data_IF_374658099375
#
_entry.id   IF_374658099375
#
_cell.length_a   1.000
_cell.length_b   1.000
_cell.length_c   1.000
_cell.angle_alpha   90.00
_cell.angle_beta   90.00
_cell.angle_gamma   90.00
#
_symmetry.space_group_name_H-M   'P 1'
#
loop_
_entity.id
_entity.type
_entity.pdbx_description
1 polymer ?
#
# COMPACT_ATOMS: atom_id res chain seq x y z
N UNK A 1 -33.80 52.55 -11.76
CA UNK A 1 -33.06 52.49 -12.76
C UNK A 1 -31.55 51.95 -12.04
N UNK A 2 -31.23 50.46 -12.01
CA UNK A 2 -29.83 50.19 -12.07
C UNK A 2 -30.12 49.22 -11.24
N UNK A 3 -30.12 47.92 -11.65
CA UNK A 3 -30.10 46.48 -10.87
C UNK A 3 -29.49 45.70 -12.14
N UNK A 4 -28.09 45.12 -11.24
CA UNK A 4 -26.73 44.80 -12.32
C UNK A 4 -26.03 44.66 -11.74
N UNK A 5 -25.18 44.06 -10.60
CA UNK A 5 -23.84 43.37 -10.59
C UNK A 5 -23.74 42.77 -8.99
N UNK A 6 -24.11 41.34 -9.45
CA UNK A 6 -24.51 40.70 -8.51
C UNK A 6 -24.06 39.35 -8.87
N UNK A 7 -24.01 38.46 -9.77
CA UNK A 7 -24.46 37.30 -10.51
C UNK A 7 -23.19 36.71 -10.29
N UNK A 8 -22.11 37.27 -10.75
CA UNK A 8 -21.12 36.85 -11.50
C UNK A 8 -19.67 36.19 -10.74
N UNK A 9 -20.27 36.00 -9.14
CA UNK A 9 -19.51 35.31 -8.06
C UNK A 9 -19.81 34.11 -7.75
N UNK A 10 -21.46 33.38 -7.98
CA UNK A 10 -21.61 32.07 -7.52
C UNK A 10 -21.45 30.99 -8.85
N UNK A 11 -21.68 31.35 -10.06
CA UNK A 11 -21.69 30.79 -11.25
C UNK A 11 -20.73 30.43 -11.73
N UNK A 12 -19.30 31.00 -11.44
CA UNK A 12 -18.04 30.62 -11.15
C UNK A 12 -17.83 29.54 -10.42
N UNK A 13 -18.32 29.60 -9.54
CA UNK A 13 -18.05 27.99 -8.43
C UNK A 13 -18.99 27.05 -8.98
N UNK A 14 -19.91 26.96 -9.49
CA UNK A 14 -20.42 25.90 -9.50
C UNK A 14 -20.33 25.37 -11.42
N UNK A 15 -19.65 26.67 -11.88
CA UNK A 15 -19.18 25.84 -13.19
C UNK A 15 -17.94 25.00 -12.84
N UNK A 16 -17.21 25.79 -12.16
CA UNK A 16 -15.83 24.83 -11.75
C UNK A 16 -16.07 23.57 -11.07
N UNK A 17 -17.30 23.48 -10.14
CA UNK A 17 -18.21 22.21 -9.54
C UNK A 17 -18.49 21.17 -10.90
N UNK A 18 -18.39 22.07 -12.42
CA UNK A 18 -19.62 21.03 -13.29
C UNK A 18 -18.41 20.70 -14.32
N UNK A 19 -17.23 21.20 -14.31
CA UNK A 19 -16.16 21.30 -15.26
C UNK A 19 -15.45 20.02 -14.78
N UNK A 20 -15.54 19.34 -13.91
CA UNK A 20 -14.74 18.32 -13.21
C UNK A 20 -15.53 17.21 -13.22
N UNK A 21 -16.23 16.12 -13.98
CA UNK A 21 -16.80 15.29 -13.53
C UNK A 21 -15.92 14.45 -12.55
N UNK A 22 -15.58 15.14 -11.39
CA UNK A 22 -14.96 14.04 -10.44
C UNK A 22 -15.38 12.52 -10.48
N UNK A 23 -14.21 11.40 -10.82
CA UNK A 23 -14.33 10.28 -10.56
C UNK A 23 -14.61 9.12 -10.03
N UNK A 24 -16.17 9.41 -10.11
CA UNK A 24 -17.08 8.74 -9.11
C UNK A 24 -17.03 7.68 -9.14
N UNK A 25 -16.88 6.63 -8.36
CA UNK A 25 -16.94 5.02 -8.30
C UNK A 25 -18.28 4.53 -9.06
N UNK A 26 -19.62 5.06 -8.89
CA UNK A 26 -20.51 4.64 -9.76
C UNK A 26 -20.79 4.72 -10.85
N UNK A 27 -19.92 5.71 -11.44
CA UNK A 27 -19.70 5.83 -12.88
C UNK A 27 -18.89 4.95 -13.64
N UNK A 28 -18.07 4.39 -12.87
CA UNK A 28 -17.19 3.10 -12.92
C UNK A 28 -18.25 1.85 -13.03
N UNK A 29 -18.67 1.86 -11.60
CA UNK A 29 -19.46 0.19 -11.41
C UNK A 29 -20.68 0.30 -12.45
N UNK A 30 -21.42 1.29 -12.54
CA UNK A 30 -22.75 1.19 -13.75
C UNK A 30 -22.25 0.71 -15.32
N UNK A 31 -21.04 1.34 -15.58
CA UNK A 31 -20.80 1.12 -17.19
C UNK A 31 -20.44 -0.67 -17.58
N UNK A 32 -20.15 -1.43 -16.01
CA UNK A 32 -19.50 -2.19 -16.15
C UNK A 32 -20.64 -3.66 -16.23
N UNK A 33 -21.80 -3.68 -15.34
CA UNK A 33 -23.26 -4.13 -14.40
C UNK A 33 -23.59 -4.53 -15.78
N UNK A 34 -23.94 -3.67 -16.86
CA UNK A 34 -25.23 -3.71 -17.91
C UNK A 34 -24.89 -4.91 -18.74
N UNK A 35 -23.57 -5.37 -19.19
CA UNK A 35 -23.10 -5.95 -20.50
C UNK A 35 -22.00 -6.95 -20.05
N UNK A 36 -21.90 -7.76 -21.08
CA UNK A 36 -21.14 -9.70 -20.97
C UNK A 36 -19.90 -8.98 -21.07
N UNK A 37 -18.90 -9.89 -20.50
CA UNK A 37 -17.61 -9.20 -19.84
C UNK A 37 -16.57 -8.70 -21.32
N UNK A 38 -16.34 -8.69 -22.34
CA UNK A 38 -15.60 -8.38 -23.31
C UNK A 38 -16.16 -7.20 -23.97
N UNK A 39 -17.83 -6.85 -23.85
CA UNK A 39 -17.82 -5.98 -24.32
C UNK A 39 -17.85 -4.43 -23.00
N UNK A 40 -18.03 -5.09 -22.04
CA UNK A 40 -17.95 -4.34 -20.45
C UNK A 40 -16.54 -3.76 -20.66
N UNK A 41 -15.35 -4.57 -20.62
CA UNK A 41 -13.92 -4.21 -20.79
C UNK A 41 -14.14 -3.35 -21.88
N UNK A 42 -14.71 -3.29 -22.92
CA UNK A 42 -14.26 -2.00 -24.13
C UNK A 42 -14.91 -0.74 -23.87
N UNK A 43 -16.27 -1.06 -23.23
CA UNK A 43 -16.98 -0.01 -22.74
C UNK A 43 -16.39 1.26 -21.57
N UNK A 44 -15.76 0.22 -20.70
CA UNK A 44 -14.86 0.72 -19.41
C UNK A 44 -13.73 1.12 -20.01
N UNK A 45 -12.97 0.80 -21.33
CA UNK A 45 -11.80 1.47 -21.62
C UNK A 45 -12.05 2.81 -22.30
N UNK A 46 -13.43 2.75 -22.95
CA UNK A 46 -13.94 4.07 -23.76
C UNK A 46 -13.54 5.26 -23.02
N UNK A 47 -15.11 4.85 -21.50
CA UNK A 47 -15.64 5.70 -20.80
C UNK A 47 -14.33 6.35 -20.11
N UNK A 48 -13.56 5.19 -19.50
CA UNK A 48 -11.77 5.98 -18.82
C UNK A 48 -10.99 7.08 -19.32
N UNK A 49 -11.26 6.67 -20.85
CA UNK A 49 -10.49 7.28 -22.14
C UNK A 49 -10.91 8.51 -22.11
N UNK A 50 -12.47 8.60 -22.25
CA UNK A 50 -13.09 9.71 -22.07
C UNK A 50 -12.75 11.15 -21.02
N UNK A 51 -12.85 10.63 -19.59
CA UNK A 51 -12.83 11.12 -18.35
C UNK A 51 -11.39 11.20 -18.13
N UNK A 52 -10.33 10.68 -19.10
CA UNK A 52 -9.16 11.42 -19.04
C UNK A 52 -8.55 12.20 -20.59
N UNK A 53 -9.62 12.19 -21.11
CA UNK A 53 -9.25 13.31 -22.19
C UNK A 53 -9.99 14.59 -21.43
N UNK A 54 -11.23 14.69 -20.60
CA UNK A 54 -11.59 15.56 -20.44
C UNK A 54 -10.75 16.29 -19.40
N UNK A 55 -10.46 15.19 -18.02
CA UNK A 55 -9.66 15.69 -16.91
C UNK A 55 -7.99 16.37 -17.49
N UNK A 56 -7.55 16.03 -18.69
CA UNK A 56 -6.24 16.24 -19.39
C UNK A 56 -6.19 17.69 -20.08
N UNK A 57 -7.31 18.21 -20.68
CA UNK A 57 -7.99 19.39 -20.71
C UNK A 57 -7.97 20.67 -20.39
N UNK A 58 -7.67 19.89 -18.57
CA UNK A 58 -7.70 21.07 -17.40
C UNK A 58 -6.13 21.33 -17.12
N UNK A 59 -4.82 20.69 -17.50
CA UNK A 59 -3.63 20.70 -17.30
C UNK A 59 -2.98 21.96 -17.96
N UNK A 60 -3.04 23.02 -17.61
CA UNK A 60 -2.26 24.27 -17.42
C UNK A 60 -1.68 25.13 -18.90
N UNK A 61 -2.51 25.97 -19.32
CA UNK A 61 -1.52 26.66 -20.34
C UNK A 61 0.09 27.49 -19.96
N UNK A 62 1.20 26.79 -20.85
CA UNK A 62 2.25 27.40 -20.86
C UNK A 62 3.42 26.41 -20.49
N UNK A 63 3.28 25.21 -20.34
CA UNK A 63 3.92 24.75 -20.38
C UNK A 63 4.71 23.70 -21.57
N UNK A 64 6.15 23.60 -22.19
CA UNK A 64 6.24 23.26 -23.06
C UNK A 64 5.43 21.57 -23.79
N UNK A 65 4.78 21.36 -25.10
CA UNK A 65 4.33 20.66 -25.73
C UNK A 65 4.58 18.84 -25.38
N UNK A 66 6.03 19.19 -25.24
CA UNK A 66 6.31 17.44 -25.27
C UNK A 66 6.45 17.02 -23.61
N UNK A 67 6.33 17.76 -22.90
CA UNK A 67 6.30 17.39 -21.45
C UNK A 67 4.61 17.19 -21.24
N UNK A 68 3.87 17.94 -21.31
CA UNK A 68 2.33 17.72 -21.70
C UNK A 68 2.19 16.57 -22.37
N UNK A 69 2.28 16.24 -23.38
CA UNK A 69 2.21 14.72 -24.26
C UNK A 69 2.69 13.73 -23.26
N UNK A 70 3.59 13.54 -22.36
CA UNK A 70 3.78 12.71 -21.82
C UNK A 70 3.16 12.51 -20.30
N UNK A 71 2.65 13.43 -19.67
CA UNK A 71 2.12 13.30 -18.52
C UNK A 71 0.58 12.81 -18.80
N UNK A 72 0.03 13.29 -19.96
CA UNK A 72 -1.01 12.56 -20.98
C UNK A 72 -1.20 11.33 -20.96
N UNK A 73 0.06 11.22 -21.84
CA UNK A 73 -0.39 9.86 -21.90
C UNK A 73 0.08 8.40 -20.79
N UNK A 74 0.72 8.98 -19.59
CA UNK A 74 0.70 8.31 -18.41
C UNK A 74 -0.72 8.52 -18.28
N UNK A 75 -1.32 9.74 -17.51
CA UNK A 75 -2.40 9.52 -17.13
C UNK A 75 -3.28 8.53 -17.79
N UNK A 76 -3.39 9.43 -19.30
CA UNK A 76 -4.73 8.35 -19.83
C UNK A 76 -4.59 6.30 -19.37
N UNK A 77 -2.87 6.34 -19.92
CA UNK A 77 -2.64 4.79 -19.76
C UNK A 77 -2.81 4.20 -18.03
N UNK A 78 -3.17 5.41 -17.49
CA UNK A 78 -2.86 4.74 -15.76
C UNK A 78 -4.32 4.71 -15.20
N UNK A 79 -5.42 5.69 -16.23
CA UNK A 79 -6.80 5.43 -16.16
C UNK A 79 -7.18 4.16 -16.18
N UNK A 80 -6.66 3.76 -17.84
CA UNK A 80 -7.44 2.78 -18.37
C UNK A 80 -7.05 1.31 -17.36
N UNK A 81 -5.87 1.72 -16.91
CA UNK A 81 -5.56 0.72 -16.13
C UNK A 81 -6.20 0.51 -14.76
N UNK A 82 -6.51 1.62 -14.31
CA UNK A 82 -7.38 1.52 -13.08
C UNK A 82 -8.96 0.78 -13.45
N UNK A 83 -9.47 1.29 -14.21
CA UNK A 83 -10.69 0.85 -14.98
C UNK A 83 -10.77 -0.50 -15.33
N UNK A 84 -9.39 -0.87 -15.88
CA UNK A 84 -9.44 -2.39 -15.75
C UNK A 84 -9.61 -3.50 -14.48
N UNK A 85 -8.95 -3.35 -14.06
CA UNK A 85 -8.51 -3.54 -12.38
C UNK A 85 -9.85 -3.51 -11.75
N UNK A 86 -10.34 -2.22 -11.52
CA UNK A 86 -11.85 -2.24 -11.22
C UNK A 86 -12.75 -3.35 -11.56
N UNK A 87 -12.69 -3.49 -12.88
CA UNK A 87 -14.06 -4.31 -13.25
C UNK A 87 -13.48 -5.73 -13.24
N UNK A 88 -11.99 -6.35 -12.97
CA UNK A 88 -11.40 -7.89 -12.33
C UNK A 88 -12.16 -7.57 -11.05
N UNK A 89 -12.29 -6.61 -9.99
CA UNK A 89 -12.86 -6.55 -8.83
C UNK A 89 -14.43 -6.61 -8.53
N UNK A 90 -15.26 -6.36 -9.65
CA UNK A 90 -16.32 -5.48 -9.72
C UNK A 90 -17.23 -6.37 -8.95
N UNK A 91 -16.98 -7.92 -9.26
CA UNK A 91 -18.20 -8.30 -7.71
C UNK A 91 -18.17 -8.33 -6.64
N UNK A 92 -16.49 -7.87 -6.36
CA UNK A 92 -16.64 -7.90 -5.01
C UNK A 92 -16.93 -6.61 -4.36
N UNK A 93 -16.83 -5.51 -5.00
CA UNK A 93 -17.26 -4.13 -4.91
C UNK A 93 -18.83 -4.44 -4.54
N UNK A 94 -19.40 -4.66 -5.86
CA UNK A 94 -20.85 -4.63 -5.69
C UNK A 94 -21.31 -5.38 -4.19
N UNK A 95 -21.17 -6.73 -4.47
CA UNK A 95 -21.13 -6.91 -2.86
C UNK A 95 -21.05 -6.24 -1.45
N UNK A 96 -19.43 -5.77 -1.69
CA UNK A 96 -18.95 -4.82 -0.25
C UNK A 96 -19.84 -3.80 -0.26
N UNK A 97 -20.38 -2.52 -0.96
CA UNK A 97 -21.22 -1.46 -1.68
C UNK A 97 -22.82 -1.69 -1.07
N UNK A 98 -22.73 -2.74 -1.52
CA UNK A 98 -24.83 -3.20 -1.46
C UNK A 98 -25.06 -3.10 0.03
N UNK A 99 -24.18 -3.47 1.32
CA UNK A 99 -24.23 -3.53 2.85
C UNK A 99 -24.26 -2.03 3.05
N UNK A 100 -23.76 -1.29 2.36
CA UNK A 100 -23.55 -0.37 3.01
C UNK A 100 -24.48 1.11 2.89
N UNK A 101 -24.64 1.46 3.65
CA UNK A 101 -25.25 2.91 4.06
C UNK A 101 -25.21 4.22 3.32
N UNK A 102 -25.95 5.10 2.95
CA UNK A 102 -25.42 6.66 1.82
C UNK A 102 -24.63 7.07 2.32
N UNK A 103 -24.07 7.42 3.50
CA UNK A 103 -22.71 8.12 4.55
C UNK A 103 -21.55 7.95 4.23
N UNK A 104 -21.78 5.89 4.19
CA UNK A 104 -20.76 4.93 4.20
C UNK A 104 -20.19 5.02 2.56
N UNK A 105 -20.89 5.18 1.62
CA UNK A 105 -20.73 5.22 0.56
C UNK A 105 -20.14 6.59 -0.42
N UNK A 106 -21.02 7.71 0.63
CA UNK A 106 -20.17 9.49 0.58
C UNK A 106 -18.93 9.40 0.60
N UNK A 107 -18.16 8.54 1.98
CA UNK A 107 -17.06 8.22 2.52
C UNK A 107 -16.17 7.58 1.33
N UNK A 108 -17.05 6.39 1.19
CA UNK A 108 -16.19 5.38 -0.04
C UNK A 108 -15.54 6.79 -1.01
N UNK A 109 -16.33 7.74 -1.64
CA UNK A 109 -16.28 7.89 -2.71
C UNK A 109 -15.59 8.66 -2.63
N UNK A 110 -15.65 9.20 -1.33
CA UNK A 110 -14.09 10.19 -1.06
C UNK A 110 -12.50 9.82 -0.99
N UNK A 111 -12.65 8.67 -0.22
CA UNK A 111 -11.23 7.95 -0.13
C UNK A 111 -11.18 7.25 -1.72
N UNK A 112 -12.37 6.78 -2.70
CA UNK A 112 -11.78 6.66 -3.91
C UNK A 112 -10.88 7.77 -4.44
N UNK A 113 -11.24 9.04 -4.33
CA UNK A 113 -10.74 10.13 -5.21
C UNK A 113 -9.43 10.09 -4.69
N UNK A 114 -8.93 9.65 -3.66
CA UNK A 114 -7.55 9.36 -3.27
C UNK A 114 -6.68 8.41 -3.69
N UNK A 115 -7.04 7.39 -4.46
CA UNK A 115 -6.83 6.07 -5.11
C UNK A 115 -6.46 6.62 -6.11
N UNK A 116 -7.40 7.76 -7.27
CA UNK A 116 -7.31 7.84 -8.13
C UNK A 116 -5.93 8.94 -8.59
N UNK A 117 -6.20 10.06 -7.68
CA UNK A 117 -5.08 10.78 -7.44
C UNK A 117 -3.68 10.12 -7.34
N UNK A 118 -3.56 9.16 -6.33
CA UNK A 118 -2.05 8.42 -6.14
C UNK A 118 -2.25 7.01 -7.51
N UNK A 119 -2.79 7.07 -8.16
CA UNK A 119 -2.93 6.32 -9.17
C UNK A 119 -2.31 6.84 -11.18
N UNK A 120 -3.48 8.05 -10.98
CA UNK A 120 -2.46 9.19 -12.37
C UNK A 120 -1.34 9.78 -12.47
N UNK A 121 -0.60 9.81 -11.48
CA UNK A 121 0.65 10.17 -10.93
C UNK A 121 1.81 8.85 -11.24
N UNK A 122 1.27 8.04 -10.55
CA UNK A 122 2.17 6.35 -10.23
C UNK A 122 3.17 6.10 -12.23
N UNK A 123 3.94 6.16 -11.87
CA UNK A 123 5.26 5.89 -12.94
C UNK A 123 5.58 4.55 -13.29
N UNK A 124 5.03 3.46 -12.32
CA UNK A 124 5.24 2.24 -12.31
C UNK A 124 3.96 1.68 -12.81
N UNK A 125 3.26 1.42 -13.75
CA UNK A 125 1.86 0.82 -13.86
C UNK A 125 1.16 0.01 -13.93
N UNK A 126 2.55 -1.28 -13.01
CA UNK A 126 2.38 -2.43 -12.60
C UNK A 126 1.48 -2.07 -11.02
N UNK A 127 2.21 -1.36 -10.34
CA UNK A 127 1.38 -0.80 -8.98
C UNK A 127 -0.05 -0.61 -9.00
N UNK A 128 -0.27 -0.05 -10.13
CA UNK A 128 -1.79 0.45 -9.73
C UNK A 128 -2.80 -0.85 -9.40
N UNK A 129 -2.95 -2.36 -9.92
CA UNK A 129 -3.20 -3.18 -9.26
C UNK A 129 -3.50 -3.21 -7.71
N UNK A 130 -2.00 -2.83 -6.83
CA UNK A 130 -1.82 -2.77 -5.44
C UNK A 130 -2.98 -1.56 -4.90
N UNK A 131 -2.83 -0.19 -5.85
CA UNK A 131 -3.48 0.67 -5.54
C UNK A 131 -5.26 0.56 -5.24
N UNK A 132 -6.02 -0.29 -6.59
CA UNK A 132 -6.96 -0.71 -6.91
C UNK A 132 -7.48 -2.03 -5.47
N UNK A 133 -6.46 -2.76 -5.06
CA UNK A 133 -6.76 -3.93 -3.93
C UNK A 133 -6.62 -3.17 -2.88
N UNK A 134 -6.55 -2.13 -2.48
CA UNK A 134 -5.73 -1.50 -1.38
C UNK A 134 -7.32 -0.66 -1.39
N UNK A 135 -8.09 -0.01 -2.54
CA UNK A 135 -9.50 0.35 -2.66
C UNK A 135 -10.20 -1.07 -2.27
N UNK A 136 -10.23 -2.01 -2.65
CA UNK A 136 -11.16 -3.08 -2.47
C UNK A 136 -11.61 -3.28 -0.94
N UNK A 137 -10.23 -3.05 -0.35
CA UNK A 137 -9.89 -3.37 1.23
C UNK A 137 -11.21 -2.44 1.44
N UNK A 138 -10.92 -0.87 1.69
CA UNK A 138 -11.23 0.52 1.75
C UNK A 138 -12.76 -0.50 2.29
N UNK A 139 -13.70 -1.22 1.05
CA UNK A 139 -15.34 -1.10 0.83
C UNK A 139 -15.77 -2.32 1.51
N UNK A 140 -14.41 -3.05 2.26
CA UNK A 140 -14.97 -3.91 3.09
C UNK A 140 -14.97 -3.61 4.26
N UNK A 141 -14.51 -2.48 5.05
CA UNK A 141 -14.54 -1.74 6.14
C UNK A 141 -16.38 -1.37 6.60
N UNK A 142 -16.36 -0.47 7.47
CA UNK A 142 -17.94 0.45 7.96
C UNK A 142 -17.14 1.21 8.21
N UNK A 143 -16.12 1.50 8.75
CA UNK A 143 -15.30 2.72 9.22
C UNK A 143 -13.95 3.00 8.91
N UNK A 144 -13.27 3.94 8.48
CA UNK A 144 -11.66 3.57 8.22
C UNK A 144 -11.36 5.24 8.35
N UNK A 145 -10.37 5.61 9.06
CA UNK A 145 -10.27 7.11 9.02
C UNK A 145 -9.30 7.55 7.52
N UNK A 146 -9.61 8.31 7.32
CA UNK A 146 -9.10 8.84 6.09
C UNK A 146 -7.04 9.17 6.29
N UNK A 147 -6.72 9.38 7.31
CA UNK A 147 -5.55 9.54 7.39
C UNK A 147 -4.28 7.95 7.84
N UNK A 148 -5.20 7.50 8.33
CA UNK A 148 -5.09 6.02 8.04
C UNK A 148 -4.61 5.31 6.54
N UNK A 149 -5.73 5.49 5.76
CA UNK A 149 -5.88 5.04 4.28
C UNK A 149 -4.73 6.02 3.28
N UNK A 150 -4.52 7.22 3.76
CA UNK A 150 -3.55 8.57 3.22
C UNK A 150 -1.95 7.88 3.67
N UNK A 151 -1.84 7.38 5.03
CA UNK A 151 -0.82 6.93 5.38
C UNK A 151 -0.36 5.58 4.33
N UNK A 152 -1.35 4.97 4.06
CA UNK A 152 -0.76 3.33 3.90
C UNK A 152 -0.87 3.50 2.05
N UNK A 153 -1.07 4.70 1.10
CA UNK A 153 -1.12 5.13 0.17
C UNK A 153 0.39 5.81 -0.03
N UNK A 154 0.22 6.40 0.61
CA UNK A 154 1.58 7.20 0.90
C UNK A 154 2.82 6.36 1.12
N UNK A 155 3.24 5.46 1.81
CA UNK A 155 3.79 4.59 1.73
C UNK A 155 4.04 3.56 0.41
N UNK A 156 2.78 3.42 -0.13
CA UNK A 156 2.89 2.23 -1.34
C UNK A 156 3.41 3.21 -2.78
N UNK A 157 2.71 4.52 -2.63
CA UNK A 157 3.39 5.33 -3.19
C UNK A 157 5.45 5.56 -3.64
N UNK A 158 5.56 5.09 -2.34
CA UNK A 158 7.04 5.49 -1.76
C UNK A 158 7.77 3.87 -2.68
N UNK A 159 7.15 3.24 -2.32
CA UNK A 159 7.39 2.11 -2.61
C UNK A 159 7.73 1.86 -4.45
N UNK A 160 8.95 1.06 -4.63
CA UNK A 160 8.94 1.00 -6.10
C UNK A 160 9.30 -1.12 -6.61
N UNK A 161 8.29 -1.19 -7.38
CA UNK A 161 8.29 -2.83 -8.08
C UNK A 161 9.17 -3.66 -7.06
N UNK A 162 10.50 -3.38 -7.21
CA UNK A 162 11.26 -4.30 -6.49
C UNK A 162 11.42 -4.37 -5.04
N UNK A 163 10.74 -3.40 -4.44
CA UNK A 163 10.09 -2.93 -2.70
C UNK A 163 9.52 -4.09 -2.45
N UNK A 164 8.02 -4.12 -3.43
CA UNK A 164 6.86 -4.69 -3.16
C UNK A 164 7.67 -6.65 -3.10
N UNK A 165 8.42 -6.79 -4.43
CA UNK A 165 8.85 -8.11 -4.67
C UNK A 165 9.71 -8.79 -3.46
N UNK A 166 10.76 -7.73 -2.80
CA UNK A 166 11.33 -7.90 -1.59
C UNK A 166 10.88 -8.49 -0.34
N UNK A 167 9.78 -7.27 0.09
CA UNK A 167 8.51 -7.70 0.67
C UNK A 167 7.70 -8.83 0.77
N UNK A 168 7.31 -8.94 -0.75
CA UNK A 168 6.34 -10.37 -0.23
C UNK A 168 7.38 -11.69 -0.66
N UNK A 169 8.07 -11.13 -0.88
CA UNK A 169 9.11 -12.69 -1.27
C UNK A 169 9.59 -13.29 0.59
N UNK A 170 9.78 -12.03 1.40
CA UNK A 170 9.80 -12.18 3.17
C UNK A 170 8.90 -12.53 4.04
N UNK A 171 7.46 -12.38 3.13
CA UNK A 171 6.50 -12.45 3.55
C UNK A 171 5.90 -13.88 3.39
N UNK A 172 6.29 -14.88 2.52
CA UNK A 172 6.03 -15.51 1.97
C UNK A 172 6.75 -16.81 2.48
N UNK A 173 8.24 -16.40 2.82
CA UNK A 173 8.95 -17.10 4.20
C UNK A 173 8.43 -17.19 5.21
N UNK A 174 7.30 -17.07 5.64
CA UNK A 174 6.66 -17.20 6.90
C UNK A 174 5.73 -18.31 6.80
N UNK A 175 5.12 -18.90 5.98
CA UNK A 175 4.74 -20.18 5.47
C UNK A 175 5.16 -21.42 4.54
N UNK A 176 5.85 -21.87 5.01
CA UNK A 176 7.06 -22.94 5.10
C UNK A 176 6.22 -24.20 3.76
N UNK A 177 4.88 -24.55 3.77
CA UNK A 177 4.02 -25.17 3.56
C UNK A 177 3.30 -25.23 2.47
N UNK A 178 3.35 -25.06 1.40
CA UNK A 178 3.02 -25.08 -0.01
C UNK A 178 3.39 -25.64 -1.05
N UNK A 179 3.66 -26.39 -1.62
CA UNK A 179 4.25 -27.12 -2.72
C UNK A 179 3.52 -26.28 -4.30
N UNK A 180 5.19 -25.43 -4.67
CA UNK A 180 5.32 -24.53 -5.63
C UNK A 180 6.86 -24.19 -6.00
N UNK A 181 7.59 -24.27 -7.01
CA UNK A 181 8.65 -23.68 -7.29
C UNK A 181 8.92 -22.43 -6.17
N UNK A 182 10.05 -22.73 -5.09
CA UNK A 182 9.91 -21.71 -3.90
C UNK A 182 10.93 -20.34 -5.11
N UNK A 183 9.94 -19.01 -4.85
CA UNK A 183 10.99 -18.22 -5.49
C UNK A 183 11.87 -18.01 -4.31
N UNK A 184 13.23 -16.97 -4.59
CA UNK A 184 14.47 -16.94 -3.80
C UNK A 184 14.85 -15.92 -3.74
N UNK A 185 15.40 -15.37 -3.30
CA UNK A 185 16.16 -13.77 -3.52
C UNK A 185 16.97 -13.84 -4.24
N UNK A 186 17.39 -14.57 -5.36
CA UNK A 186 18.42 -15.21 -6.61
C UNK A 186 17.20 -14.90 -7.83
N UNK A 187 15.87 -15.58 -7.18
CA UNK A 187 15.07 -14.86 -8.27
C UNK A 187 14.37 -13.71 -8.42
N UNK A 188 14.36 -13.36 -7.53
CA UNK A 188 13.80 -11.40 -7.09
C UNK A 188 14.87 -10.66 -7.76
N UNK A 189 16.26 -11.19 -8.07
CA UNK A 189 17.57 -10.37 -7.96
C UNK A 189 17.95 -10.32 -9.43
N UNK A 190 17.37 -11.70 -9.70
CA UNK A 190 17.50 -11.64 -11.39
C UNK A 190 16.49 -11.25 -12.11
N UNK A 191 15.28 -11.25 -11.26
CA UNK A 191 14.09 -10.76 -12.40
C UNK A 191 13.82 -9.03 -12.61
N UNK A 192 15.06 -8.64 -11.59
CA UNK A 192 15.11 -6.71 -10.96
C UNK A 192 16.41 -6.35 -11.72
N UNK A 193 16.98 -7.28 -11.95
CA UNK A 193 18.61 -6.59 -12.83
C UNK A 193 19.53 -6.35 -11.69
N UNK A 194 19.48 -6.51 -10.50
CA UNK A 194 20.11 -6.10 -9.31
C UNK A 194 21.07 -7.16 -9.02
N UNK A 195 22.18 -6.22 -8.16
CA UNK A 195 23.16 -7.04 -7.24
C UNK A 195 22.60 -7.65 -6.17
N UNK A 196 23.36 -8.22 -5.27
CA UNK A 196 23.29 -8.63 -3.80
C UNK A 196 23.37 -7.25 -2.72
N UNK A 197 24.28 -6.52 -3.18
CA UNK A 197 23.96 -5.07 -2.09
C UNK A 197 22.91 -4.38 -2.34
N UNK A 198 22.67 -3.94 -3.56
CA UNK A 198 21.43 -3.53 -4.33
C UNK A 198 20.27 -4.13 -3.51
N UNK A 199 19.92 -5.16 -3.82
CA UNK A 199 19.01 -6.15 -2.39
C UNK A 199 18.97 -6.06 -1.31
N UNK A 200 20.31 -6.23 -0.27
CA UNK A 200 20.81 -5.37 0.39
C UNK A 200 19.49 -3.73 0.71
N UNK A 201 20.45 -2.94 0.03
CA UNK A 201 19.77 -1.70 0.21
C UNK A 201 18.12 -1.44 -0.19
N UNK A 202 17.78 -2.30 -0.73
CA UNK A 202 16.16 -2.35 -0.56
C UNK A 202 15.36 -3.00 0.73
N UNK A 203 15.85 -3.74 1.31
CA UNK A 203 15.93 -4.27 2.50
C UNK A 203 15.76 -3.49 3.51
N UNK A 204 17.18 -2.85 3.69
CA UNK A 204 16.96 -1.42 4.68
C UNK A 204 16.18 -0.37 4.37
N UNK A 205 15.72 0.19 2.83
CA UNK A 205 15.07 1.21 2.42
C UNK A 205 13.75 0.94 3.23
N UNK A 206 12.73 -0.84 3.07
CA UNK A 206 11.66 -1.26 3.47
C UNK A 206 12.00 -1.08 5.62
N UNK A 207 13.07 -1.39 5.74
CA UNK A 207 13.61 -1.42 7.57
C UNK A 207 13.01 0.50 8.23
N UNK A 208 13.70 1.08 6.89
CA UNK A 208 13.75 3.00 7.32
C UNK A 208 11.78 2.99 7.05
N UNK A 209 10.95 2.26 6.46
CA UNK A 209 9.85 3.11 5.84
C UNK A 209 8.89 2.32 7.06
N UNK A 210 9.24 1.26 8.09
CA UNK A 210 8.98 0.53 8.65
C UNK A 210 7.90 -0.81 8.66
N UNK A 211 8.26 -1.12 6.86
CA UNK A 211 7.67 -2.33 6.69
C UNK A 211 8.34 -3.75 7.44
N UNK A 212 9.58 -3.40 7.34
CA UNK A 212 10.46 -4.35 8.09
C UNK A 212 10.92 -3.86 9.22
N UNK A 213 11.42 -4.98 10.44
CA UNK A 213 11.85 -4.86 11.73
C UNK A 213 13.01 -5.36 11.99
N UNK A 214 13.86 -5.34 13.24
CA UNK A 214 14.98 -6.32 12.99
C UNK A 214 14.51 -6.97 14.21
N UNK A 215 15.61 -8.56 14.89
CA UNK A 215 15.04 -9.05 15.71
C UNK A 215 15.44 -8.53 17.01
N UNK A 216 16.46 -7.64 16.68
CA UNK A 216 16.74 -6.65 17.68
C UNK A 216 16.22 -5.56 18.32
N UNK A 217 14.99 -5.20 17.74
CA UNK A 217 14.11 -4.48 17.56
C UNK A 217 13.00 -5.07 18.34
N UNK A 218 12.86 -6.98 18.30
CA UNK A 218 11.69 -7.11 19.14
C UNK A 218 12.47 -8.03 20.39
N UNK A 219 13.78 -7.81 20.84
CA UNK A 219 14.12 -8.47 21.50
C UNK A 219 14.82 -7.73 22.77
N UNK A 220 14.47 -6.63 22.06
CA UNK A 220 15.16 -4.99 23.11
C UNK A 220 15.43 -5.20 24.38
N UNK A 221 14.32 -5.48 24.98
CA UNK A 221 13.64 -5.91 26.16
C UNK A 221 13.92 -6.80 27.18
N UNK A 222 14.13 -7.96 26.26
CA UNK A 222 14.77 -9.44 26.85
C UNK A 222 16.30 -8.88 26.98
N UNK A 223 17.03 -8.00 26.18
CA UNK A 223 18.41 -8.10 25.91
C UNK A 223 18.51 -7.11 27.31
N UNK A 224 17.82 -5.81 27.73
CA UNK A 224 18.01 -4.82 28.60
C UNK A 224 17.81 -5.77 29.79
N UNK A 225 17.26 -7.08 30.29
CA UNK A 225 16.80 -7.69 31.72
C UNK A 225 18.27 -8.36 31.62
N UNK A 226 18.78 -8.87 30.27
CA UNK A 226 19.74 -9.48 30.56
C UNK A 226 21.04 -9.19 30.84
N UNK A 227 21.13 -7.38 30.53
CA UNK A 227 21.93 -6.40 30.61
C UNK A 227 22.31 -6.32 32.19
N UNK A 228 20.77 -6.05 32.72
CA UNK A 228 20.40 -5.62 34.10
C UNK A 228 20.96 -6.98 34.82
N UNK A 229 20.38 -7.62 34.36
CA UNK A 229 21.02 -9.32 35.43
C UNK A 229 22.78 -8.84 35.31
N UNK A 230 23.56 -8.98 34.07
CA UNK A 230 25.15 -9.08 34.29
C UNK A 230 25.36 -7.79 34.92
N UNK A 231 24.58 -6.60 35.37
CA UNK A 231 25.15 -5.89 36.06
C UNK A 231 25.14 -5.98 37.25
N UNK A 232 23.74 -6.14 37.88
CA UNK A 232 23.53 -6.70 38.98
C UNK A 232 24.20 -8.07 39.59
N UNK A 233 25.02 -9.08 38.99
CA UNK A 233 25.98 -10.24 38.85
C UNK A 233 27.33 -9.37 39.56
N UNK A 234 27.72 -8.54 38.41
CA UNK A 234 28.80 -7.63 39.10
C UNK A 234 29.10 -7.10 40.11
N UNK A 235 27.66 -6.29 40.78
CA UNK A 235 27.95 -5.38 41.41
C UNK A 235 27.93 -6.61 43.03
N UNK A 236 27.22 -7.94 42.63
CA UNK A 236 27.72 -8.69 43.34
C UNK A 236 28.86 -9.05 43.51
N UNK A 237 29.30 -9.67 42.44
CA UNK A 237 30.99 -10.13 42.55
C UNK A 237 31.65 -8.93 43.31
N UNK A 238 31.53 -7.63 42.73
CA UNK A 238 32.82 -6.43 43.50
C UNK A 238 32.03 -6.32 44.97
N UNK A 239 31.08 -6.41 45.70
CA UNK A 239 30.98 -6.19 46.95
C UNK A 239 31.12 -7.77 47.79
N UNK A 240 31.51 -8.49 47.18
CA UNK A 240 32.32 -10.29 47.60
C UNK A 240 33.34 -10.06 47.43
N UNK A 241 33.78 -9.26 46.30
CA UNK A 241 35.52 -9.33 46.58
C UNK A 241 35.89 -8.11 47.47
N UNK A 242 35.33 -7.17 47.93
CA UNK A 242 35.59 -6.00 48.66
C UNK A 242 35.32 -7.20 50.37
N UNK A 243 34.71 -7.84 50.38
CA UNK A 243 33.98 -8.43 51.99
C UNK A 243 35.17 -9.47 52.01
N UNK A 244 36.34 -9.31 53.27
CA UNK A 244 37.12 -9.90 54.11
C UNK A 244 36.54 -11.27 54.04
N UNK A 245 35.69 -11.51 54.43
CA UNK A 245 34.41 -12.75 55.10
C UNK A 245 33.83 -13.47 54.10
N UNK A 246 33.92 -13.29 52.60
CA UNK A 246 33.42 -13.53 51.59
C UNK A 246 34.64 -14.84 51.24
N UNK A 247 34.23 -15.95 51.32
CA UNK A 247 34.98 -17.32 51.08
C UNK A 247 34.87 -17.78 49.50
N UNK A 248 33.91 -16.91 48.34
CA UNK A 248 33.53 -17.65 47.02
C UNK A 248 33.43 -16.34 46.46
N UNK A 249 33.68 -15.94 45.55
CA UNK A 249 33.59 -15.09 44.57
C UNK A 249 32.33 -15.81 43.51
N UNK A 250 31.09 -15.32 42.99
CA UNK A 250 30.11 -15.60 42.04
C UNK A 250 30.99 -15.68 40.53
N UNK A 251 30.63 -16.59 40.04
CA UNK A 251 31.02 -16.84 38.53
C UNK A 251 30.10 -16.00 37.46
N UNK A 252 31.00 -15.39 37.04
CA UNK A 252 30.55 -14.11 36.21
C UNK A 252 30.31 -15.04 34.94
N UNK A 253 28.99 -14.59 33.99
CA UNK A 253 28.53 -15.57 32.64
C UNK A 253 28.40 -14.12 31.49
N UNK A 254 29.13 -14.63 30.43
CA UNK A 254 28.92 -14.03 29.24
C UNK A 254 27.28 -13.62 29.16
N UNK A 255 26.78 -12.66 29.07
CA UNK A 255 25.73 -12.13 28.47
C UNK A 255 24.84 -12.51 27.12
N UNK A 256 23.84 -13.60 26.81
CA UNK A 256 23.50 -14.29 25.98
C UNK A 256 22.70 -13.08 25.33
N UNK A 257 22.84 -12.55 24.46
CA UNK A 257 21.57 -11.35 23.50
C UNK A 257 21.49 -12.76 22.47
N UNK A 258 19.66 -12.15 22.76
CA UNK A 258 18.70 -12.37 21.63
C UNK A 258 19.05 -11.93 20.07
N UNK A 259 18.90 -10.60 20.64
CA UNK A 259 18.95 -9.29 18.97
C UNK A 259 20.28 -10.31 17.93
N UNK A 260 19.54 -9.94 16.95
CA UNK A 260 20.63 -10.34 15.63
C UNK A 260 19.99 -9.28 14.61
N UNK A 261 20.86 -9.00 13.58
CA UNK A 261 20.46 -7.86 12.66
C UNK A 261 19.93 -9.12 11.83
N UNK A 262 18.74 -9.73 11.70
CA UNK A 262 18.03 -10.38 11.03
C UNK A 262 16.69 -9.58 10.34
N UNK A 263 16.79 -9.01 9.41
CA UNK A 263 15.45 -8.45 9.36
C UNK A 263 14.11 -9.45 9.13
N UNK A 264 13.35 -8.86 9.83
CA UNK A 264 11.62 -9.41 9.76
C UNK A 264 10.60 -8.54 9.36
N UNK A 265 9.43 -9.10 9.28
CA UNK A 265 8.40 -8.26 8.27
C UNK A 265 7.34 -7.66 9.35
N UNK A 266 7.27 -6.29 9.69
CA UNK A 266 6.88 -5.78 10.80
C UNK A 266 5.57 -5.71 10.99
N UNK A 267 4.56 -5.63 12.55
CA UNK A 267 3.23 -5.91 12.47
C UNK A 267 2.38 -4.71 11.54
N UNK A 268 3.18 -3.78 11.34
CA UNK A 268 2.66 -2.52 9.87
C UNK A 268 2.63 -3.02 8.78
N UNK A 269 4.14 -3.88 8.56
CA UNK A 269 4.37 -4.46 6.90
C UNK A 269 3.84 -5.50 6.97
N UNK A 270 2.87 -6.85 8.19
CA UNK A 270 1.80 -7.47 7.46
C UNK A 270 0.63 -7.06 6.90
N UNK A 271 0.02 -5.97 7.90
CA UNK A 271 -0.79 -5.79 7.53
C UNK A 271 -1.06 -4.79 6.31
N UNK A 272 0.03 -3.55 6.04
CA UNK A 272 0.10 -3.58 5.06
C UNK A 272 -0.12 -4.22 3.69
N UNK A 273 0.80 -5.68 3.72
CA UNK A 273 0.43 -6.40 2.66
C UNK A 273 -0.89 -6.65 2.69
N UNK A 274 -1.54 -7.24 3.41
CA UNK A 274 -2.98 -7.83 3.39
C UNK A 274 -3.94 -6.54 3.16
N UNK A 275 -4.14 -5.50 3.37
CA UNK A 275 -4.25 -4.36 2.51
C UNK A 275 -3.98 -3.92 0.96
N UNK A 276 -2.84 -4.82 0.96
CA UNK A 276 -2.83 -4.05 -0.51
C UNK A 276 -2.49 -5.25 -1.56
N UNK A 277 -1.91 -6.39 -1.15
CA UNK A 277 -1.20 -7.79 -2.20
C UNK A 277 -2.03 -8.68 -1.88
N UNK A 278 -2.98 -9.02 -0.62
CA UNK A 278 -3.49 -10.34 -0.18
C UNK A 278 -5.05 -10.28 -0.75
N UNK A 279 -5.21 -10.00 -2.63
CA UNK A 279 -6.47 -10.89 -2.57
C UNK A 279 -6.69 -11.79 -3.77
N UNK A 280 -6.17 -13.55 -2.73
CA UNK A 280 -6.22 -14.99 -3.59
C UNK A 280 -6.78 -15.70 -2.25
N UNK A 281 -7.77 -15.14 -1.69
CA UNK A 281 -8.64 -16.72 -0.97
C UNK A 281 -10.17 -16.33 -1.31
N UNK A 282 -10.81 -17.40 -1.97
CA UNK A 282 -12.20 -17.38 -2.04
C UNK A 282 -13.19 -17.30 -3.24
N UNK A 283 -12.73 -17.46 -4.55
CA UNK A 283 -14.06 -17.18 -5.53
C UNK A 283 -13.50 -18.51 -6.51
N UNK A 284 -14.28 -19.70 -6.69
CA UNK A 284 -14.51 -20.88 -7.37
C UNK A 284 -13.80 -21.76 -6.90
N UNK A 285 -14.34 -22.81 -5.65
CA UNK A 285 -14.81 -24.10 -5.75
C UNK A 285 -15.93 -23.87 -7.01
N UNK A 286 -15.60 -24.30 -7.79
CA UNK A 286 -16.82 -24.78 -8.89
C UNK A 286 -17.22 -25.64 -8.57
N UNK A 287 -18.31 -26.19 -8.70
CA UNK A 287 -18.79 -27.77 -7.85
C UNK A 287 -18.84 -28.88 -9.22
N UNK A 288 -17.73 -29.90 -8.70
CA UNK A 288 -17.74 -30.94 -10.43
C UNK A 288 -19.23 -31.33 -10.28
N UNK A 289 -19.62 -31.44 -11.81
CA UNK A 289 -20.54 -32.01 -12.06
C UNK A 289 -20.63 -33.37 -12.34
#
# INVERSE_FOLDING_TARGET
>A
MMKGMSSMGRDKKEDMKQSGREFALDTFLTVGSEISAEVAKKSIASAAGDLAVDAASSFIPGVSGAVQSYKRARFERNMIRVAEELNLKMKSLQSNLDSKTSEQKEQIDRLFQYVIDSAIDEQQEEKIKYMVNGFVQITKHDFLSEDFVLTYYDVLKELRIIDISVLRLMNSTRFWYQEGARETFHDVMERHGISYEQYEAVRRNLLRIGLLTTRTDLNVVDDLKEISKTFKDIITYLEKLSNPKSNRLPKLKEPKFKSKEQFEISRFGKDFIDFFFEMNQNEEEEPLL
#
